data_IF_866686576894
#
_entry.id   IF_866686576894
#
_cell.length_a   1.000
_cell.length_b   1.000
_cell.length_c   1.000
_cell.angle_alpha   90.00
_cell.angle_beta   90.00
_cell.angle_gamma   90.00
#
_symmetry.space_group_name_H-M   'P 1'
#
loop_
_entity.id
_entity.type
_entity.pdbx_description
1 polymer ?
#
# COMPACT_ATOMS: atom_id res chain seq x y z
N UNK A 1 16.24 -30.28 -15.78
CA UNK A 1 16.52 -29.01 -16.41
C UNK A 1 16.92 -28.23 -17.76
N UNK A 2 15.94 -27.86 -18.70
CA UNK A 2 16.22 -27.62 -19.90
C UNK A 2 16.51 -26.35 -19.98
N UNK A 3 16.62 -25.45 -21.26
CA UNK A 3 17.74 -24.36 -21.01
C UNK A 3 16.36 -23.46 -21.14
N UNK A 4 15.12 -23.66 -21.43
CA UNK A 4 13.53 -23.04 -21.87
C UNK A 4 13.45 -22.88 -20.77
N UNK A 5 13.66 -24.10 -19.42
CA UNK A 5 12.90 -23.89 -18.16
C UNK A 5 13.91 -22.72 -17.07
N UNK A 6 14.98 -22.77 -17.74
CA UNK A 6 15.83 -21.77 -16.67
C UNK A 6 15.88 -20.79 -17.07
N UNK A 7 15.24 -20.02 -18.41
CA UNK A 7 15.51 -18.62 -19.12
C UNK A 7 13.94 -18.18 -18.62
N UNK A 8 12.73 -18.94 -18.16
CA UNK A 8 11.20 -19.08 -17.97
C UNK A 8 11.47 -18.33 -16.22
N UNK A 9 11.98 -19.41 -15.77
CA UNK A 9 12.26 -19.03 -14.34
C UNK A 9 13.31 -17.68 -13.81
N UNK A 10 14.08 -17.83 -14.38
CA UNK A 10 15.16 -16.17 -14.57
C UNK A 10 14.22 -14.92 -14.90
N UNK A 11 13.18 -15.03 -15.97
CA UNK A 11 12.49 -14.23 -16.15
C UNK A 11 10.97 -13.78 -15.26
N UNK A 12 11.09 -14.37 -14.59
CA UNK A 12 9.92 -15.02 -13.24
C UNK A 12 10.62 -13.96 -12.56
N UNK A 13 11.71 -14.54 -11.73
CA UNK A 13 12.52 -13.89 -10.71
C UNK A 13 13.07 -12.33 -11.27
N UNK A 14 13.19 -11.57 -12.34
CA UNK A 14 13.56 -10.72 -12.34
C UNK A 14 12.13 -10.15 -11.91
N UNK A 15 11.21 -10.09 -12.50
CA UNK A 15 9.63 -9.96 -12.43
C UNK A 15 8.90 -9.58 -10.87
N UNK A 16 9.43 -10.79 -10.27
CA UNK A 16 9.16 -10.59 -8.91
C UNK A 16 9.95 -9.70 -8.24
N UNK A 17 11.40 -9.25 -8.46
CA UNK A 17 11.98 -7.89 -7.97
C UNK A 17 11.11 -7.01 -9.05
N UNK A 18 11.10 -6.83 -9.72
CA UNK A 18 9.95 -5.37 -10.26
C UNK A 18 8.91 -5.27 -9.02
N UNK A 19 7.98 -6.14 -9.00
CA UNK A 19 7.01 -6.40 -8.32
C UNK A 19 7.29 -5.89 -6.69
N UNK A 20 8.27 -6.70 -5.86
CA UNK A 20 8.54 -6.49 -5.02
C UNK A 20 8.70 -5.01 -4.44
N UNK A 21 9.86 -4.04 -5.86
CA UNK A 21 10.46 -2.75 -5.85
C UNK A 21 8.74 -2.01 -5.68
N UNK A 22 7.82 -2.34 -6.85
CA UNK A 22 6.57 -1.45 -6.99
C UNK A 22 5.74 -1.73 -5.95
N UNK A 23 5.38 -2.68 -4.74
CA UNK A 23 5.19 -2.81 -3.61
C UNK A 23 5.42 -2.07 -2.72
N UNK A 24 6.78 -1.91 -2.36
CA UNK A 24 8.07 -0.86 -1.54
C UNK A 24 7.77 0.68 -2.17
N UNK A 25 7.22 1.13 -3.33
CA UNK A 25 7.08 2.24 -3.80
C UNK A 25 5.55 2.44 -2.98
N UNK A 26 4.89 1.79 -3.35
CA UNK A 26 3.26 1.92 -3.27
C UNK A 26 2.91 2.09 -1.80
N UNK A 27 4.13 0.94 -0.75
CA UNK A 27 3.74 1.09 0.67
C UNK A 27 4.80 2.51 1.06
N UNK A 28 5.53 2.75 0.98
CA UNK A 28 5.78 4.55 1.10
C UNK A 28 5.18 5.48 0.92
N UNK A 29 4.38 5.60 -0.42
CA UNK A 29 3.21 6.66 -0.89
C UNK A 29 1.89 6.40 -0.32
N UNK A 30 1.68 5.10 0.47
CA UNK A 30 0.68 5.49 1.19
C UNK A 30 1.03 5.72 2.76
N UNK A 31 1.98 5.30 3.53
CA UNK A 31 2.34 5.41 4.17
C UNK A 31 2.46 7.20 4.78
N UNK A 32 3.22 7.90 3.52
CA UNK A 32 3.51 9.43 3.25
C UNK A 32 2.07 9.88 3.43
N UNK A 33 1.07 9.61 2.69
CA UNK A 33 -0.59 10.33 2.21
C UNK A 33 -1.51 9.80 3.98
N UNK A 34 -0.89 8.74 4.35
CA UNK A 34 -1.79 8.35 5.53
C UNK A 34 -1.05 9.56 7.16
N UNK A 35 0.04 9.66 7.09
CA UNK A 35 1.22 10.51 7.85
C UNK A 35 0.57 11.38 8.02
N UNK A 36 0.21 12.57 6.70
CA UNK A 36 -0.37 13.78 6.02
C UNK A 36 -1.38 14.03 6.11
N UNK A 37 -2.61 13.03 6.25
CA UNK A 37 -4.12 12.72 7.06
C UNK A 37 -3.82 13.18 8.67
N UNK A 38 -3.09 12.49 9.03
CA UNK A 38 -2.53 12.31 10.17
C UNK A 38 -2.29 14.07 10.98
N UNK A 39 -1.48 14.14 10.39
CA UNK A 39 -1.05 16.12 10.76
C UNK A 39 -2.50 16.94 10.50
N UNK A 40 -3.12 16.86 9.39
CA UNK A 40 -4.15 17.42 9.13
C UNK A 40 -5.54 17.63 10.09
N UNK A 41 -5.94 16.13 10.37
CA UNK A 41 -6.55 15.84 11.86
C UNK A 41 -6.15 16.15 12.75
N UNK A 42 -4.78 16.51 13.31
CA UNK A 42 -4.42 16.72 14.75
C UNK A 42 -4.51 18.29 14.67
N UNK A 43 -3.92 19.08 13.18
CA UNK A 43 -4.07 20.90 13.30
C UNK A 43 -5.84 20.64 13.31
N UNK A 44 -6.62 20.40 12.40
CA UNK A 44 -8.07 20.30 12.97
C UNK A 44 -8.28 20.49 14.08
N UNK A 45 -8.43 19.38 15.00
CA UNK A 45 -8.62 19.16 16.50
C UNK A 45 -8.31 20.73 17.20
N UNK A 46 -6.53 20.74 16.75
CA UNK A 46 -5.90 21.88 17.76
C UNK A 46 -6.69 22.80 17.33
N UNK A 47 -7.24 23.44 15.93
CA UNK A 47 -7.29 25.08 15.81
C UNK A 47 -8.78 24.52 16.11
N UNK A 48 -9.73 23.67 16.10
CA UNK A 48 -11.09 23.68 16.77
C UNK A 48 -11.61 24.01 18.37
N UNK A 49 -10.49 23.21 19.17
CA UNK A 49 -9.95 23.83 20.42
C UNK A 49 -9.62 25.13 20.68
N UNK A 50 -8.69 25.29 20.47
CA UNK A 50 -8.54 27.00 20.33
C UNK A 50 -9.71 27.81 19.75
N UNK A 51 -10.61 27.77 19.20
CA UNK A 51 -11.47 28.85 18.89
C UNK A 51 -12.66 28.26 19.56
N UNK A 52 -12.70 27.51 20.43
CA UNK A 52 -14.05 26.87 21.20
C UNK A 52 -13.11 27.43 22.94
N UNK A 53 -11.74 27.63 23.01
CA UNK A 53 -11.64 28.01 24.40
C UNK A 53 -11.47 29.67 24.18
N UNK A 54 -11.33 30.89 22.96
CA UNK A 54 -11.33 31.53 23.09
C UNK A 54 -12.59 32.04 22.97
N UNK A 55 -13.80 31.47 22.19
CA UNK A 55 -14.90 31.68 22.08
C UNK A 55 -15.46 31.54 23.65
N UNK A 56 -15.23 31.26 24.57
CA UNK A 56 -15.49 30.86 26.18
C UNK A 56 -15.24 31.87 26.59
N UNK A 57 -14.26 32.40 26.38
CA UNK A 57 -13.45 33.51 27.42
C UNK A 57 -14.49 34.83 27.60
N UNK A 58 -14.86 34.69 28.87
CA UNK A 58 -15.79 36.17 29.44
C UNK A 58 -14.59 36.63 30.11
N UNK A 59 -14.17 37.95 29.81
CA UNK A 59 -13.20 38.76 30.44
C UNK A 59 -12.73 39.76 29.67
N UNK A 60 -13.28 40.42 28.64
CA UNK A 60 -13.30 41.76 27.68
C UNK A 60 -13.08 42.75 28.48
N UNK A 61 -12.04 43.75 29.00
CA UNK A 61 -12.11 45.02 29.69
C UNK A 61 -12.80 46.04 29.20
N UNK A 62 -13.03 46.26 27.70
CA UNK A 62 -13.77 46.83 26.70
C UNK A 62 -13.97 46.31 25.61
N UNK A 63 -14.63 47.14 24.83
CA UNK A 63 -15.32 46.80 23.24
C UNK A 63 -14.79 46.66 22.74
N UNK A 64 -13.40 47.35 22.80
CA UNK A 64 -12.00 47.40 21.73
C UNK A 64 -11.42 45.54 21.42
N UNK A 65 -11.31 45.25 22.73
CA UNK A 65 -10.84 43.72 22.75
C UNK A 65 -11.74 43.10 22.47
N UNK A 66 -13.30 43.32 22.82
CA UNK A 66 -14.29 42.61 22.59
C UNK A 66 -14.00 42.01 20.97
N UNK A 67 -14.00 43.44 19.80
CA UNK A 67 -14.10 43.53 18.43
C UNK A 67 -12.41 42.46 17.67
N UNK A 68 -11.33 42.72 18.86
CA UNK A 68 -10.79 41.85 18.56
C UNK A 68 -10.56 40.58 18.63
N UNK A 69 -11.29 39.96 19.65
CA UNK A 69 -11.51 38.41 19.91
C UNK A 69 -12.56 37.61 19.02
N UNK A 70 -13.59 38.61 18.53
CA UNK A 70 -14.60 38.22 18.21
C UNK A 70 -13.82 37.69 16.45
N UNK A 71 -13.32 38.50 16.11
CA UNK A 71 -12.34 38.63 14.86
C UNK A 71 -11.32 37.40 14.40
N UNK A 72 -10.32 37.50 15.76
CA UNK A 72 -9.55 36.17 16.31
C UNK A 72 -10.08 34.87 16.14
N UNK A 73 -11.53 34.54 16.77
CA UNK A 73 -12.11 33.37 16.67
C UNK A 73 -13.08 33.14 15.76
N UNK A 74 -13.35 34.26 14.51
CA UNK A 74 -13.55 33.75 13.20
C UNK A 74 -12.64 33.36 12.54
N UNK A 75 -11.28 33.87 12.35
CA UNK A 75 -10.09 33.36 11.58
C UNK A 75 -10.23 32.54 12.00
N UNK A 76 -9.98 31.38 13.48
CA UNK A 76 -9.85 30.46 13.78
C UNK A 76 -10.82 29.63 13.33
N UNK A 77 -12.00 30.15 13.40
CA UNK A 77 -13.18 29.47 12.42
C UNK A 77 -12.91 28.99 10.77
N UNK A 78 -12.71 30.29 10.55
CA UNK A 78 -12.07 29.99 8.69
C UNK A 78 -11.24 29.04 8.58
N UNK A 79 -10.04 29.16 9.33
CA UNK A 79 -8.70 28.05 9.36
C UNK A 79 -9.21 26.89 9.39
N UNK A 80 -10.33 26.39 10.84
CA UNK A 80 -10.75 24.96 10.91
C UNK A 80 -11.50 24.56 9.56
N UNK A 81 -12.26 24.96 9.24
CA UNK A 81 -13.31 24.58 7.87
C UNK A 81 -12.58 24.59 6.83
N UNK A 82 -11.48 24.75 6.35
CA UNK A 82 -10.10 25.19 5.66
C UNK A 82 -9.50 24.11 5.99
N UNK A 83 -8.74 23.59 7.33
CA UNK A 83 -7.96 22.51 7.62
C UNK A 83 -8.79 21.15 7.29
N UNK A 84 -10.03 21.18 7.61
CA UNK A 84 -10.85 20.03 7.60
C UNK A 84 -11.15 19.56 6.08
N UNK A 85 -11.52 20.93 5.31
CA UNK A 85 -11.51 20.32 4.01
C UNK A 85 -10.49 19.66 3.30
N UNK A 86 -9.36 20.20 3.73
CA UNK A 86 -7.69 19.37 3.52
C UNK A 86 -7.68 18.26 3.69
N UNK A 87 -8.52 17.84 5.24
CA UNK A 87 -8.28 16.57 6.02
C UNK A 87 -9.05 15.73 5.12
N UNK A 88 -10.48 16.27 4.66
CA UNK A 88 -11.27 14.77 3.69
C UNK A 88 -10.75 14.99 1.89
N UNK A 89 -9.14 15.78 1.57
CA UNK A 89 -9.17 15.86 0.48
C UNK A 89 -7.99 14.69 0.69
N UNK A 90 -6.75 14.76 1.97
CA UNK A 90 -6.34 14.12 2.41
C UNK A 90 -6.58 12.64 2.32
N UNK A 91 -7.70 12.35 2.88
CA UNK A 91 -8.17 11.29 3.09
C UNK A 91 -8.62 10.15 1.97
N UNK A 92 -8.99 11.05 1.21
CA UNK A 92 -9.56 10.55 -0.14
C UNK A 92 -8.02 9.79 -1.02
N UNK A 93 -7.17 10.50 -0.80
CA UNK A 93 -5.54 10.35 -1.26
C UNK A 93 -4.76 9.13 -0.84
N UNK A 94 -5.01 8.91 0.49
CA UNK A 94 -4.47 7.83 1.51
C UNK A 94 -5.39 6.61 1.30
N UNK A 95 -6.82 6.81 0.77
CA UNK A 95 -7.57 5.61 0.51
C UNK A 95 -7.03 5.20 -0.53
N UNK A 96 -7.00 6.14 -2.04
CA UNK A 96 -6.63 5.52 -3.43
C UNK A 96 -4.75 5.14 -2.77
N UNK A 97 -4.31 5.66 -1.94
CA UNK A 97 -2.66 4.75 -2.08
C UNK A 97 -3.05 3.82 -1.67
N UNK A 98 -3.61 3.01 0.16
CA UNK A 98 -4.15 2.38 0.01
C UNK A 98 -4.75 1.03 -0.77
N UNK A 99 -5.28 1.19 -2.02
CA UNK A 99 -5.81 0.80 -2.99
C UNK A 99 -4.73 0.45 -3.53
N UNK A 100 -3.99 1.06 -4.69
CA UNK A 100 -2.76 0.74 -5.22
C UNK A 100 -1.69 0.23 -4.31
N UNK A 101 -1.60 0.36 -2.95
CA UNK A 101 -0.65 -0.70 -2.55
C UNK A 101 -0.83 -2.42 -2.15
N UNK A 102 -2.78 -2.37 -1.80
CA UNK A 102 -3.23 -3.57 -2.19
C UNK A 102 -3.40 -4.57 -3.10
N UNK A 103 -3.25 -3.70 -4.67
CA UNK A 103 -3.36 -3.97 -5.92
C UNK A 103 -1.85 -4.33 -6.34
N UNK A 104 -0.81 -3.90 -5.98
CA UNK A 104 0.74 -3.64 -5.84
C UNK A 104 0.96 -5.32 -5.17
N UNK A 105 0.33 -5.39 -4.19
CA UNK A 105 0.48 -6.46 -3.19
C UNK A 105 -0.20 -7.88 -3.94
N UNK A 106 -1.26 -7.62 -4.23
CA UNK A 106 -1.99 -8.86 -5.23
C UNK A 106 -1.00 -8.96 -6.31
N UNK A 107 -0.38 -8.33 -7.11
CA UNK A 107 0.15 -8.27 -8.41
C UNK A 107 1.74 -9.27 -7.72
N UNK A 108 2.36 -8.70 -6.73
CA UNK A 108 3.58 -9.84 -6.29
C UNK A 108 3.15 -10.95 -6.18
N UNK A 109 1.90 -11.15 -5.38
CA UNK A 109 1.82 -12.31 -5.21
C UNK A 109 1.48 -13.42 -5.85
N UNK A 110 0.71 -13.13 -7.02
CA UNK A 110 0.45 -13.81 -8.14
C UNK A 110 1.81 -14.15 -8.98
N UNK A 111 2.68 -13.13 -9.06
CA UNK A 111 4.40 -13.69 -9.47
C UNK A 111 4.91 -14.65 -8.92
N UNK A 112 4.62 -14.59 -7.40
CA UNK A 112 5.31 -15.70 -6.34
C UNK A 112 5.03 -16.69 -7.12
N UNK A 113 3.49 -17.05 -6.79
CA UNK A 113 2.76 -18.03 -6.96
C UNK A 113 3.22 -18.77 -8.38
N UNK A 114 2.80 -17.89 -9.09
CA UNK A 114 3.33 -18.53 -10.75
C UNK A 114 5.02 -19.20 -10.31
N UNK A 115 6.13 -18.18 -9.80
CA UNK A 115 7.15 -19.02 -9.59
C UNK A 115 7.23 -20.37 -8.76
N UNK A 116 6.40 -20.70 -7.83
CA UNK A 116 6.42 -21.45 -7.31
C UNK A 116 6.02 -22.46 -7.59
N UNK A 117 5.00 -22.31 -8.71
CA UNK A 117 3.80 -23.57 -9.30
C UNK A 117 5.23 -23.81 -10.34
N UNK A 118 6.21 -23.11 -10.94
CA UNK A 118 6.95 -23.24 -12.22
C UNK A 118 7.85 -24.10 -11.65
N UNK A 119 8.46 -23.80 -10.22
CA UNK A 119 9.62 -24.61 -9.43
C UNK A 119 9.00 -25.90 -9.32
N UNK A 120 7.78 -26.48 -8.89
CA UNK A 120 7.58 -27.42 -8.76
C UNK A 120 7.13 -28.41 -9.81
N UNK A 121 6.65 -27.94 -11.00
CA UNK A 121 6.02 -28.59 -12.20
C UNK A 121 7.64 -29.05 -12.62
N UNK A 122 8.96 -28.26 -12.25
CA UNK A 122 10.49 -28.56 -12.75
C UNK A 122 10.57 -29.93 -11.89
N UNK A 123 10.33 -29.82 -10.54
CA UNK A 123 10.89 -30.69 -9.81
C UNK A 123 10.20 -32.09 -9.94
N UNK A 124 8.77 -32.21 -10.40
CA UNK A 124 7.79 -33.60 -10.98
C UNK A 124 8.48 -34.05 -12.33
N UNK A 125 8.62 -32.75 -13.52
CA UNK A 125 9.17 -33.31 -14.73
C UNK A 125 10.42 -33.82 -13.97
N UNK A 126 11.51 -33.68 -13.49
CA UNK A 126 12.56 -34.43 -13.20
C UNK A 126 12.40 -35.24 -12.25
N UNK A 127 11.46 -35.90 -11.68
CA UNK A 127 11.02 -37.33 -11.05
C UNK A 127 10.50 -38.63 -11.91
N UNK A 128 10.12 -37.90 -13.24
CA UNK A 128 9.66 -38.79 -14.08
C UNK A 128 10.71 -39.97 -14.25
N UNK A 129 10.07 -41.15 -14.00
CA UNK A 129 11.07 -42.67 -13.34
C UNK A 129 11.90 -42.76 -15.45
N UNK A 130 12.53 -43.11 -15.28
CA UNK A 130 13.03 -44.01 -16.59
C UNK A 130 12.51 -45.07 -17.12
N UNK A 131 11.53 -44.93 -17.65
CA UNK A 131 10.85 -46.36 -18.42
C UNK A 131 11.64 -47.10 -19.28
N UNK A 132 11.83 -48.40 -18.00
CA UNK A 132 12.99 -48.75 -18.26
C UNK A 132 12.90 -49.89 -19.76
N UNK A 133 14.30 -49.66 -20.03
CA UNK A 133 14.54 -50.67 -20.80
C UNK A 133 13.94 -51.99 -20.79
N UNK A 134 13.01 -52.14 -21.77
CA UNK A 134 12.40 -53.65 -21.92
C UNK A 134 13.13 -54.81 -22.44
N UNK A 135 13.93 -55.16 -21.46
CA UNK A 135 14.39 -56.32 -21.77
C UNK A 135 13.65 -57.35 -22.68
N UNK A 136 14.39 -57.34 -23.90
CA UNK A 136 13.79 -58.32 -24.82
C UNK A 136 14.20 -60.08 -24.25
N UNK A 137 13.12 -60.68 -23.88
CA UNK A 137 12.91 -61.80 -23.02
C UNK A 137 12.64 -62.69 -24.60
N UNK A 138 13.43 -63.13 -25.11
CA UNK A 138 13.20 -64.25 -25.85
C UNK A 138 13.10 -65.71 -25.52
N UNK A 139 11.93 -66.20 -25.48
CA UNK A 139 11.89 -67.70 -25.34
C UNK A 139 11.62 -68.28 -26.33
N UNK A 140 12.86 -68.71 -26.97
CA UNK A 140 12.30 -69.69 -28.11
C UNK A 140 12.14 -71.54 -27.08
N UNK A 141 11.04 -71.92 -27.91
CA UNK A 141 10.23 -72.91 -26.85
C UNK A 141 10.12 -73.69 -27.88
N UNK A 142 11.05 -74.69 -28.53
CA UNK A 142 10.94 -76.10 -29.46
C UNK A 142 9.91 -77.01 -29.60
#
# INVERSE_FOLDING_TARGET
MNAEERARLLRLKRLEKIRAIAKQTAAREAAEAESTLSQLRTLTDRTGKLAADYGARRGSQDGASLRQLAGFVDGLGMLTRNTRADAQRAEAIADAKLRTLAEAERRRSAVEERFRLQEKLIARGAETPALGSRKQTGTDLV
#
